data_IF_294568779776
#
_entry.id   IF_294568779776
#
_cell.length_a   1.000
_cell.length_b   1.000
_cell.length_c   1.000
_cell.angle_alpha   90.00
_cell.angle_beta   90.00
_cell.angle_gamma   90.00
#
_symmetry.space_group_name_H-M   'P 1'
#
loop_
_entity.id
_entity.type
_entity.pdbx_description
1 polymer ?
#
# COMPACT_ATOMS: atom_id res chain seq x y z
N UNK A 1 14.51 -29.73 23.36
CA UNK A 1 14.06 -30.20 21.99
C UNK A 1 13.03 -28.94 21.12
N UNK A 2 13.68 -29.21 20.06
CA UNK A 2 13.54 -27.61 19.38
C UNK A 2 12.26 -28.01 18.29
N UNK A 3 11.03 -27.21 18.35
CA UNK A 3 10.04 -27.85 17.11
C UNK A 3 10.96 -27.33 15.87
N UNK A 4 10.86 -27.92 14.62
CA UNK A 4 11.18 -27.39 13.20
C UNK A 4 10.14 -26.40 13.23
N UNK A 5 11.13 -25.10 12.45
CA UNK A 5 10.11 -23.86 11.77
C UNK A 5 9.18 -24.58 10.39
N UNK A 6 8.12 -24.32 10.60
CA UNK A 6 7.50 -24.71 9.09
C UNK A 6 7.91 -23.14 8.18
N UNK A 7 8.47 -22.84 7.55
CA UNK A 7 8.59 -21.72 6.54
C UNK A 7 7.26 -21.31 6.07
N UNK A 8 6.76 -20.13 6.30
CA UNK A 8 6.17 -19.31 5.40
C UNK A 8 6.71 -18.65 4.28
N UNK A 9 6.83 -19.27 2.85
CA UNK A 9 7.15 -18.89 1.97
C UNK A 9 6.13 -18.89 0.91
N UNK A 10 6.26 -17.65 0.23
CA UNK A 10 5.23 -17.06 -0.54
C UNK A 10 6.18 -16.67 -2.17
N UNK A 11 6.30 -17.98 -3.53
CA UNK A 11 6.47 -17.36 -4.42
C UNK A 11 5.83 -16.21 -5.01
N UNK A 12 6.58 -15.15 -5.20
CA UNK A 12 6.19 -14.00 -6.38
C UNK A 12 4.68 -14.20 -7.24
N UNK A 13 5.48 -15.12 -7.78
CA UNK A 13 4.74 -15.53 -9.06
C UNK A 13 3.36 -16.13 -9.04
N UNK A 14 3.36 -16.67 -8.10
CA UNK A 14 1.77 -17.40 -7.37
C UNK A 14 0.49 -16.28 -6.84
N UNK A 15 0.81 -15.52 -6.47
CA UNK A 15 0.61 -13.88 -6.31
C UNK A 15 -0.25 -13.37 -6.93
N UNK A 16 -2.20 -13.05 -7.07
CA UNK A 16 -2.54 -13.02 -8.24
C UNK A 16 -2.93 -11.09 -7.54
N UNK A 17 -2.97 -10.53 -8.44
CA UNK A 17 -3.04 -8.48 -9.20
C UNK A 17 -4.67 -8.80 -8.48
N UNK A 18 -4.89 -7.62 -7.48
CA UNK A 18 -6.38 -7.03 -7.46
C UNK A 18 -6.13 -5.71 -7.29
N UNK A 19 -7.67 -4.97 -7.32
CA UNK A 19 -8.10 -3.68 -7.14
C UNK A 19 -8.34 -3.47 -5.54
N UNK A 20 -7.42 -2.95 -4.82
CA UNK A 20 -8.28 -2.37 -3.36
C UNK A 20 -8.93 -1.34 -3.63
N UNK A 21 -9.35 -1.08 -2.13
CA UNK A 21 -10.60 0.09 -1.83
C UNK A 21 -10.29 0.87 -2.71
N UNK A 22 -8.55 1.82 -2.30
CA UNK A 22 -8.14 2.72 -2.81
C UNK A 22 -7.61 3.14 -4.43
N UNK A 23 -8.00 2.20 -5.08
CA UNK A 23 -7.83 2.13 -6.61
C UNK A 23 -6.85 1.38 -6.94
N UNK A 24 -5.71 1.38 -6.20
CA UNK A 24 -4.03 0.79 -6.76
C UNK A 24 -4.63 -0.44 -6.94
N UNK A 25 -3.34 -0.97 -7.64
CA UNK A 25 -3.11 -2.67 -7.60
C UNK A 25 -2.70 -3.43 -7.21
N UNK A 26 -3.15 -4.32 -5.90
CA UNK A 26 -2.24 -5.12 -5.15
C UNK A 26 -1.51 -6.25 -5.35
N UNK A 27 -0.57 -6.49 -4.90
CA UNK A 27 -0.10 -7.76 -4.74
C UNK A 27 0.10 -8.20 -3.06
N UNK A 28 -0.87 -9.12 -3.03
CA UNK A 28 -0.33 -9.68 -1.03
C UNK A 28 0.76 -10.43 -0.99
N UNK A 29 1.56 -9.93 -1.01
CA UNK A 29 2.86 -10.52 -0.25
C UNK A 29 2.96 -11.49 0.46
N UNK A 30 2.27 -10.75 2.24
CA UNK A 30 2.76 -11.78 2.81
C UNK A 30 0.96 -11.03 3.75
N UNK A 31 0.44 -11.94 4.31
CA UNK A 31 -0.83 -11.51 5.21
C UNK A 31 -0.94 -12.73 5.86
N UNK A 32 -1.48 -11.98 7.22
CA UNK A 32 -1.75 -13.35 8.49
C UNK A 32 -3.24 -14.31 7.57
N UNK A 33 -3.88 -13.40 7.16
CA UNK A 33 -5.11 -14.12 6.58
C UNK A 33 -4.56 -15.33 5.64
N UNK A 34 -3.80 -15.01 5.18
CA UNK A 34 -3.36 -16.07 3.63
C UNK A 34 -2.54 -16.74 4.30
N UNK A 35 -0.86 -16.41 4.79
CA UNK A 35 0.13 -17.22 5.14
C UNK A 35 -0.02 -17.38 6.42
N UNK A 36 -0.45 -17.04 7.17
CA UNK A 36 -0.76 -17.08 8.53
C UNK A 36 0.40 -16.60 9.16
N UNK A 37 1.05 -15.62 9.07
CA UNK A 37 1.83 -14.55 9.75
C UNK A 37 1.37 -13.72 10.82
N UNK A 38 1.49 -13.08 11.44
CA UNK A 38 1.09 -12.42 12.95
C UNK A 38 0.58 -11.28 12.85
N UNK A 39 2.03 -10.59 12.62
CA UNK A 39 1.88 -9.54 13.41
C UNK A 39 1.88 -7.73 12.17
N UNK A 40 1.75 -8.02 10.98
CA UNK A 40 2.16 -7.31 9.46
C UNK A 40 1.83 -7.65 8.62
N UNK A 41 1.48 -6.95 7.87
CA UNK A 41 1.37 -7.65 6.35
C UNK A 41 2.25 -6.66 5.77
N UNK A 42 2.86 -7.42 4.36
CA UNK A 42 3.27 -6.61 2.86
C UNK A 42 2.82 -6.96 1.73
N UNK A 43 2.76 -5.97 1.17
CA UNK A 43 2.13 -5.67 -0.22
C UNK A 43 2.74 -5.07 -1.41
N UNK A 44 2.83 -5.83 -2.69
CA UNK A 44 3.34 -4.52 -3.23
C UNK A 44 2.22 -3.77 -4.20
N UNK A 45 2.29 -2.47 -4.60
CA UNK A 45 1.21 -2.18 -5.07
C UNK A 45 1.75 -0.92 -6.73
N UNK A 46 0.84 -0.83 -7.17
CA UNK A 46 1.40 -0.46 -8.43
C UNK A 46 0.30 0.56 -8.84
N UNK A 47 0.21 1.45 -9.43
CA UNK A 47 -0.44 2.91 -9.45
C UNK A 47 0.33 3.10 -11.24
N UNK A 48 -1.28 3.24 -12.30
CA UNK A 48 -0.53 3.38 -13.66
C UNK A 48 -0.15 5.00 -13.83
N UNK A 49 0.52 5.26 -14.97
CA UNK A 49 0.68 6.57 -15.02
C UNK A 49 -0.16 7.59 -14.72
N UNK A 50 -0.10 8.55 -14.62
CA UNK A 50 -0.66 9.88 -14.83
C UNK A 50 -1.91 9.51 -13.72
N UNK A 51 -2.27 8.40 -12.50
CA UNK A 51 -3.03 8.01 -12.05
C UNK A 51 -3.01 8.34 -10.75
N UNK A 52 -3.75 8.26 -9.79
CA UNK A 52 -3.85 8.20 -8.17
C UNK A 52 -4.76 7.22 -7.24
N UNK A 53 -3.83 6.85 -6.18
CA UNK A 53 -4.99 6.57 -5.18
C UNK A 53 -6.21 7.34 -4.57
N UNK A 54 -7.23 7.26 -3.93
CA UNK A 54 -8.05 7.66 -3.41
C UNK A 54 -7.72 8.19 -1.89
N UNK A 55 -7.62 9.32 -1.56
CA UNK A 55 -7.34 9.86 -0.33
C UNK A 55 -7.97 8.95 1.06
N UNK A 56 -6.94 8.49 1.78
CA UNK A 56 -8.04 7.43 2.26
C UNK A 56 -6.77 7.62 3.85
N UNK A 57 -7.59 6.98 4.83
CA UNK A 57 -6.47 6.85 5.88
C UNK A 57 -7.04 5.09 7.11
N UNK A 58 -5.65 5.13 7.78
CA UNK A 58 -6.14 3.55 8.30
C UNK A 58 -6.10 3.99 9.88
N UNK A 59 -7.14 3.67 10.59
CA UNK A 59 -7.39 3.96 12.04
C UNK A 59 -6.23 4.08 12.69
N UNK A 60 -5.93 2.71 12.47
CA UNK A 60 -5.38 1.58 13.64
C UNK A 60 -3.57 1.39 13.34
N UNK A 61 -3.58 1.26 11.71
CA UNK A 61 -2.65 0.77 11.31
C UNK A 61 -1.54 1.75 11.33
N UNK A 62 -0.46 1.49 11.29
CA UNK A 62 0.78 2.23 10.78
C UNK A 62 1.38 1.45 9.93
N UNK A 63 1.75 2.45 8.76
CA UNK A 63 2.13 1.73 7.23
C UNK A 63 3.21 2.49 6.73
N UNK A 64 4.12 2.06 6.25
CA UNK A 64 5.41 2.69 5.59
C UNK A 64 5.41 1.99 4.16
N UNK A 65 5.85 3.41 3.35
CA UNK A 65 5.80 2.89 1.95
C UNK A 65 7.24 3.01 1.21
N UNK A 66 7.94 2.10 0.18
CA UNK A 66 8.81 2.39 0.40
C UNK A 66 8.75 1.96 -1.41
N UNK A 67 9.75 3.23 -2.27
CA UNK A 67 9.51 3.28 -3.75
C UNK A 67 10.21 2.59 -4.54
N UNK A 68 9.86 1.50 -5.35
CA UNK A 68 10.72 0.41 -6.13
C UNK A 68 10.66 1.23 -7.34
N UNK A 69 10.10 1.26 -7.77
CA UNK A 69 9.87 1.88 -9.54
C UNK A 69 9.31 2.99 -9.71
N UNK A 70 10.03 4.06 -10.36
CA UNK A 70 8.85 5.41 -11.36
C UNK A 70 8.87 6.39 -9.82
N UNK A 71 8.22 7.61 -10.44
CA UNK A 71 8.57 8.61 -9.53
C UNK A 71 6.94 9.30 -9.18
N UNK A 72 6.64 9.11 -8.40
CA UNK A 72 4.91 9.94 -7.60
C UNK A 72 5.58 11.46 -7.11
N UNK A 73 4.15 11.89 -6.81
CA UNK A 73 3.96 12.93 -6.11
C UNK A 73 2.95 12.33 -4.55
N UNK A 74 3.71 12.54 -3.39
CA UNK A 74 3.28 11.57 -2.59
C UNK A 74 2.22 13.01 -1.52
N UNK A 75 1.06 13.08 -1.04
CA UNK A 75 0.39 13.53 0.06
C UNK A 75 0.06 12.47 1.28
N UNK A 76 0.64 13.28 2.43
CA UNK A 76 0.55 12.85 3.91
C UNK A 76 0.19 13.90 4.39
N UNK A 77 -0.80 14.03 5.07
CA UNK A 77 -1.51 15.12 5.94
C UNK A 77 -1.89 16.43 5.33
N UNK A 78 -0.97 16.96 5.26
CA UNK A 78 -1.18 18.90 4.74
C UNK A 78 -0.01 18.51 4.08
N UNK A 79 1.41 17.69 3.72
CA UNK A 79 2.25 17.67 3.49
C UNK A 79 2.18 17.30 1.75
N UNK A 80 3.27 18.06 0.71
CA UNK A 80 3.01 17.41 -0.18
C UNK A 80 4.51 17.20 -1.19
N UNK A 81 4.97 16.23 -1.60
CA UNK A 81 6.72 16.27 -2.00
C UNK A 81 6.72 14.82 -2.97
N UNK A 82 7.68 15.12 -4.03
CA UNK A 82 8.15 14.17 -4.81
C UNK A 82 9.01 12.91 -4.26
N UNK A 83 8.49 12.07 -4.52
CA UNK A 83 9.08 11.02 -4.33
C UNK A 83 9.81 10.19 -5.46
N UNK A 84 10.62 9.03 -5.23
CA UNK A 84 11.52 8.25 -6.10
C UNK A 84 12.06 7.01 -5.69
N UNK A 85 12.26 6.37 -6.17
CA UNK A 85 13.08 4.82 -6.25
C UNK A 85 14.22 5.11 -5.12
N UNK A 86 13.76 4.26 -3.97
CA UNK A 86 14.61 4.11 -2.80
C UNK A 86 14.11 5.17 -1.59
N UNK A 87 13.30 5.76 -1.97
CA UNK A 87 12.71 6.43 -1.07
C UNK A 87 11.57 5.87 -0.02
N UNK A 88 11.73 6.39 1.18
CA UNK A 88 10.50 5.48 2.24
C UNK A 88 9.74 6.77 2.99
N UNK A 89 8.77 6.30 3.24
CA UNK A 89 7.46 7.36 3.63
C UNK A 89 7.30 6.55 4.43
N UNK A 90 6.56 7.18 6.36
CA UNK A 90 6.16 6.45 7.13
C UNK A 90 4.94 7.12 7.63
N UNK A 91 3.92 6.28 7.65
CA UNK A 91 2.36 7.21 6.87
C UNK A 91 1.96 6.71 8.99
N UNK A 92 1.71 7.55 9.57
CA UNK A 92 1.22 7.14 10.92
C UNK A 92 0.06 7.03 10.91
N UNK A 93 -1.07 6.18 12.10
CA UNK A 93 -2.21 5.56 12.21
C UNK A 93 -2.99 6.95 11.71
N UNK A 94 -4.39 7.01 11.43
CA UNK A 94 -5.62 8.54 11.40
C UNK A 94 -5.25 9.04 10.37
N UNK A 95 -3.64 9.27 9.36
CA UNK A 95 -3.06 10.15 8.67
C UNK A 95 -3.70 9.85 7.47
N UNK A 96 -4.43 10.78 6.26
CA UNK A 96 -4.76 10.89 5.48
C UNK A 96 -3.50 11.11 4.49
N UNK A 97 -3.66 10.11 3.56
CA UNK A 97 -2.62 9.60 2.58
C UNK A 97 -3.35 9.41 0.75
N UNK A 98 -2.90 10.02 -0.26
CA UNK A 98 -2.82 9.60 -1.27
C UNK A 98 -1.08 9.61 -2.31
N UNK A 99 -0.68 8.37 -3.25
CA UNK A 99 0.24 8.75 -3.54
C UNK A 99 -0.28 8.77 -5.37
N UNK A 100 0.07 9.65 -6.21
CA UNK A 100 0.12 10.17 -7.66
C UNK A 100 1.31 9.84 -8.51
N UNK A 101 0.91 8.39 -9.70
CA UNK A 101 2.31 8.45 -10.39
C UNK A 101 2.48 8.99 -11.54
N UNK A 102 3.74 9.78 -11.80
CA UNK A 102 3.90 10.56 -12.57
C UNK A 102 3.53 9.74 -14.30
N UNK A 103 2.90 11.14 -14.75
CA UNK A 103 2.10 10.68 -16.22
C UNK A 103 3.86 10.23 -17.47
N UNK A 104 4.93 9.78 -16.82
CA UNK A 104 5.72 9.21 -17.59
C UNK A 104 6.33 7.63 -17.48
N UNK A 105 5.54 7.35 -16.32
CA UNK A 105 5.55 5.71 -15.95
C UNK A 105 4.82 5.50 -14.60
N UNK A 106 4.20 4.09 -14.49
CA UNK A 106 4.15 3.23 -13.51
C UNK A 106 5.18 3.58 -12.29
N UNK A 107 4.25 3.65 -11.22
CA UNK A 107 5.05 3.64 -10.05
C UNK A 107 4.51 2.50 -9.23
N UNK A 108 5.78 1.85 -8.52
CA UNK A 108 5.22 0.91 -7.70
C UNK A 108 6.05 1.04 -6.62
N UNK A 109 5.54 0.36 -5.53
CA UNK A 109 5.78 0.71 -4.03
C UNK A 109 5.21 -0.48 -3.40
N UNK A 110 6.19 -0.94 -2.40
CA UNK A 110 5.82 -1.69 -0.96
C UNK A 110 5.49 -0.91 -0.05
N UNK A 111 4.93 -2.17 0.78
CA UNK A 111 3.58 -0.91 1.29
C UNK A 111 3.77 -2.35 2.64
N UNK A 112 4.30 -2.01 4.25
CA UNK A 112 4.35 -2.46 4.82
C UNK A 112 3.15 -2.38 6.42
N UNK A 113 2.52 -2.92 6.02
CA UNK A 113 1.03 -2.79 7.80
C UNK A 113 1.50 -3.10 8.57
N UNK A 114 1.32 -2.55 9.88
CA UNK A 114 1.51 -2.82 11.43
C UNK A 114 0.65 -2.03 12.27
N UNK A 115 -0.93 -2.82 12.47
CA UNK A 115 -1.69 -4.35 12.15
C UNK A 115 -1.28 -4.99 11.09
N UNK A 116 -1.95 -5.62 10.52
CA UNK A 116 -2.13 -5.71 9.13
C UNK A 116 -2.85 -5.39 8.62
N UNK A 117 -2.95 -4.99 7.21
CA UNK A 117 -3.77 -4.40 6.18
C UNK A 117 -5.29 -5.09 6.49
N UNK A 118 -6.48 -4.26 6.76
CA UNK A 118 -7.52 -4.66 7.01
C UNK A 118 -8.79 -3.69 6.22
N UNK A 119 -9.17 -3.90 5.78
CA UNK A 119 -10.41 -3.08 4.76
C UNK A 119 -11.23 -2.34 5.88
N UNK A 120 -11.31 -2.82 7.16
CA UNK A 120 -12.45 -2.61 8.00
C UNK A 120 -11.65 -1.43 8.88
N UNK A 121 -10.35 -1.30 8.91
CA UNK A 121 -9.68 -0.47 9.15
C UNK A 121 -9.60 1.29 8.16
N UNK A 122 -9.74 0.83 7.18
CA UNK A 122 -9.37 1.77 6.27
C UNK A 122 -10.70 2.61 5.78
N UNK A 123 -10.58 3.95 6.04
CA UNK A 123 -11.74 5.04 5.57
C UNK A 123 -10.97 5.52 4.69
N UNK A 124 -12.25 5.79 3.49
CA UNK A 124 -12.01 6.65 2.37
C UNK A 124 -12.73 7.41 2.62
N UNK A 125 -11.56 8.89 1.83
CA UNK A 125 -11.88 10.12 2.90
C UNK A 125 -12.32 11.00 1.23
N UNK A 126 -12.61 10.53 0.16
CA UNK A 126 -13.22 11.44 -0.67
C UNK A 126 -13.80 9.88 -1.76
N UNK A 127 -14.79 10.54 -2.56
CA UNK A 127 -15.61 10.06 -3.71
C UNK A 127 -14.40 9.72 -4.65
N UNK A 128 -15.11 8.43 -5.52
CA UNK A 128 -14.83 8.21 -6.77
C UNK A 128 -14.41 9.29 -8.25
N UNK A 129 -13.43 9.42 -9.36
CA UNK A 129 -13.62 10.29 -9.50
C UNK A 129 -14.90 10.36 -10.41
N UNK A 130 -15.39 9.79 -10.55
CA UNK A 130 -16.87 9.67 -10.96
C UNK A 130 -18.11 10.38 -10.31
N UNK A 131 -17.68 11.09 -8.92
CA UNK A 131 -18.24 11.94 -8.25
C UNK A 131 -18.99 13.08 -9.12
N UNK A 132 -20.11 12.77 -9.30
CA UNK A 132 -21.28 14.61 -10.15
C UNK A 132 -20.76 15.55 -9.75
N UNK A 133 -20.40 15.67 -8.57
CA UNK A 133 -20.18 16.78 -7.74
C UNK A 133 -20.02 18.00 -7.33
#
# INVERSE_FOLDING_TARGET
>A
MRVPVKPLYQPYAAVPAYITKDGSEIRELMHPAVQGNQKQSLAEATIPPGTRTLLHRHLVTEEIYHITAGVGLMTLGAARFMVGVGDTIGIPPGTAHCIEASSKGALALLCCCSPAYADADTEILETGQDDPG
#
